data_IF_064774919467
#
_entry.id   IF_064774919467
#
_cell.length_a   1.000
_cell.length_b   1.000
_cell.length_c   1.000
_cell.angle_alpha   90.00
_cell.angle_beta   90.00
_cell.angle_gamma   90.00
#
_symmetry.space_group_name_H-M   'P 1'
#
loop_
_entity.id
_entity.type
_entity.pdbx_description
1 polymer ?
#
# COMPACT_ATOMS: atom_id res chain seq x y z
N UNK A 1 52.17 31.64 -17.38
CA UNK A 1 51.13 31.68 -16.16
C UNK A 1 49.71 31.47 -16.00
N UNK A 2 49.13 29.79 -15.50
CA UNK A 2 48.66 29.35 -15.75
C UNK A 2 47.24 29.53 -14.93
N UNK A 3 46.16 29.86 -15.58
CA UNK A 3 44.69 29.91 -15.29
C UNK A 3 43.83 29.06 -15.63
N UNK A 4 43.09 28.43 -14.68
CA UNK A 4 42.21 27.26 -14.59
C UNK A 4 40.82 27.30 -15.30
N UNK A 5 40.63 26.62 -16.35
CA UNK A 5 39.22 26.98 -16.54
C UNK A 5 38.06 26.51 -15.56
N UNK A 6 37.00 27.46 -15.52
CA UNK A 6 35.94 27.01 -14.61
C UNK A 6 35.44 25.57 -15.22
N UNK A 7 35.27 24.78 -13.85
CA UNK A 7 34.88 23.10 -14.23
C UNK A 7 33.28 23.64 -14.39
N UNK A 8 32.93 23.77 -15.72
CA UNK A 8 31.39 23.65 -15.94
C UNK A 8 31.43 22.14 -15.31
N UNK A 9 30.12 22.30 -14.32
CA UNK A 9 29.57 21.13 -13.78
C UNK A 9 28.67 20.51 -14.69
N UNK A 10 29.08 20.20 -15.85
CA UNK A 10 27.95 19.62 -16.47
C UNK A 10 27.32 18.21 -15.84
N UNK A 11 25.92 19.11 -14.93
CA UNK A 11 25.24 18.06 -14.57
C UNK A 11 24.94 16.94 -15.54
N UNK A 12 25.19 15.48 -15.37
CA UNK A 12 24.58 14.47 -16.72
C UNK A 12 22.91 14.66 -16.22
N UNK A 13 22.31 14.72 -17.63
CA UNK A 13 21.44 15.21 -17.57
C UNK A 13 20.17 13.82 -17.17
N UNK A 14 20.85 12.99 -16.46
CA UNK A 14 20.25 11.26 -16.12
C UNK A 14 19.62 11.66 -14.98
N UNK A 15 18.16 11.80 -14.16
CA UNK A 15 17.91 11.60 -13.17
C UNK A 15 18.15 10.29 -12.63
N UNK A 16 19.01 10.41 -10.88
CA UNK A 16 19.61 9.13 -10.21
C UNK A 16 19.05 7.97 -10.65
N UNK A 17 19.27 6.95 -11.34
CA UNK A 17 19.18 5.51 -11.22
C UNK A 17 18.83 4.77 -9.51
N UNK A 18 18.00 4.49 -9.09
CA UNK A 18 17.78 3.96 -7.57
C UNK A 18 17.66 2.69 -7.59
N UNK A 19 17.23 2.11 -8.86
CA UNK A 19 17.28 0.31 -8.39
C UNK A 19 16.87 -0.40 -10.11
N UNK A 20 17.17 -1.11 -10.64
CA UNK A 20 16.93 -2.11 -11.44
C UNK A 20 16.60 -3.38 -11.02
N UNK A 21 16.39 -4.27 -12.10
CA UNK A 21 15.85 -5.40 -12.21
C UNK A 21 14.70 -5.77 -12.70
N UNK A 22 14.95 -7.33 -13.24
CA UNK A 22 12.97 -8.17 -13.31
C UNK A 22 11.75 -7.96 -12.38
N UNK A 23 10.93 -7.43 -12.94
CA UNK A 23 9.74 -7.48 -12.46
C UNK A 23 8.77 -8.16 -13.76
N UNK A 24 7.96 -8.72 -12.66
CA UNK A 24 6.80 -9.14 -13.81
C UNK A 24 5.21 -8.49 -13.40
N UNK A 25 5.18 -7.25 -14.09
CA UNK A 25 3.78 -6.88 -13.72
C UNK A 25 2.33 -7.14 -14.62
N UNK A 26 1.50 -6.85 -13.58
CA UNK A 26 0.16 -6.89 -13.81
C UNK A 26 -0.92 -5.90 -13.27
N UNK A 27 -1.52 -5.30 -14.39
CA UNK A 27 -2.32 -4.17 -13.95
C UNK A 27 -3.74 -4.83 -13.62
N UNK A 28 -3.94 -4.05 -12.04
CA UNK A 28 -5.16 -4.68 -10.72
C UNK A 28 -6.24 -3.84 -11.21
N UNK A 29 -6.12 -2.43 -11.02
CA UNK A 29 -7.40 -1.85 -11.00
C UNK A 29 -6.86 -1.09 -11.98
N UNK A 30 -7.44 0.27 -12.60
CA UNK A 30 -7.75 1.34 -13.32
C UNK A 30 -7.97 2.71 -12.34
N UNK A 31 -7.55 4.15 -12.57
CA UNK A 31 -7.84 4.99 -11.50
C UNK A 31 -9.61 5.46 -11.09
N UNK A 32 -9.94 4.82 -11.53
CA UNK A 32 -11.47 4.64 -11.01
C UNK A 32 -11.88 3.43 -9.98
N UNK A 33 -11.29 2.40 -10.04
CA UNK A 33 -10.97 1.41 -8.54
C UNK A 33 -11.38 0.35 -9.52
N UNK A 34 -12.05 0.74 -10.74
CA UNK A 34 -12.64 -0.64 -11.58
C UNK A 34 -11.71 -1.87 -11.75
N UNK A 35 -11.53 -2.81 -11.64
CA UNK A 35 -10.67 -4.01 -12.25
C UNK A 35 -10.18 -3.80 -13.74
N UNK A 36 -8.95 -3.59 -14.09
CA UNK A 36 -8.59 -3.66 -15.67
C UNK A 36 -9.28 -4.82 -15.84
N UNK A 37 -9.58 -3.92 -17.75
CA UNK A 37 -10.31 -4.82 -18.41
C UNK A 37 -9.37 -6.34 -19.19
N UNK A 38 -10.22 -6.91 -19.23
CA UNK A 38 -9.82 -8.69 -19.55
C UNK A 38 -8.34 -9.16 -20.01
N UNK A 39 -8.50 -7.75 -21.37
CA UNK A 39 -7.24 -7.92 -22.35
C UNK A 39 -5.94 -7.21 -22.01
N UNK A 40 -6.06 -6.33 -20.78
CA UNK A 40 -4.64 -5.61 -20.12
C UNK A 40 -4.38 -5.83 -19.22
N UNK A 41 -4.78 -7.02 -18.34
CA UNK A 41 -4.67 -7.68 -16.84
C UNK A 41 -4.20 -8.81 -16.61
N UNK A 42 -3.01 -9.39 -18.33
CA UNK A 42 -2.23 -10.00 -18.25
C UNK A 42 -1.11 -9.99 -17.28
N UNK A 43 -0.05 -10.72 -16.93
CA UNK A 43 0.93 -10.72 -16.40
C UNK A 43 2.31 -10.93 -17.52
N UNK A 44 3.06 -9.54 -17.31
CA UNK A 44 3.92 -9.23 -18.59
C UNK A 44 5.05 -9.35 -17.22
N UNK A 45 6.73 -9.32 -18.17
CA UNK A 45 7.95 -9.56 -17.52
C UNK A 45 8.39 -8.30 -18.53
N UNK A 46 8.95 -6.92 -17.44
CA UNK A 46 9.91 -6.33 -18.18
C UNK A 46 11.35 -6.23 -17.32
N UNK A 47 11.92 -5.56 -17.54
CA UNK A 47 12.90 -5.05 -17.09
C UNK A 47 13.25 -3.55 -16.45
N UNK A 48 12.49 -3.48 -14.89
CA UNK A 48 12.27 -2.13 -14.42
C UNK A 48 13.35 -1.39 -14.58
N UNK A 49 13.10 -0.23 -14.13
CA UNK A 49 14.39 0.99 -14.12
C UNK A 49 13.51 2.09 -13.49
N UNK A 50 14.29 2.11 -11.30
CA UNK A 50 13.85 3.33 -11.37
C UNK A 50 14.77 4.51 -11.15
N UNK A 51 14.28 5.75 -11.71
CA UNK A 51 15.10 6.70 -12.35
C UNK A 51 14.35 8.00 -11.86
N UNK A 52 14.64 8.64 -11.09
CA UNK A 52 14.27 9.67 -10.60
C UNK A 52 12.39 8.81 -9.81
N UNK A 53 11.42 9.83 -10.08
CA UNK A 53 10.07 9.34 -9.61
C UNK A 53 9.40 8.65 -10.53
N UNK A 54 9.89 7.78 -11.43
CA UNK A 54 10.04 6.50 -12.45
C UNK A 54 10.13 5.33 -12.59
N UNK A 55 9.10 4.81 -12.34
CA UNK A 55 9.69 3.42 -12.98
C UNK A 55 9.14 3.18 -14.37
N UNK A 56 10.33 3.02 -15.25
CA UNK A 56 10.21 2.62 -16.45
C UNK A 56 10.41 1.15 -16.47
N UNK A 57 9.44 0.49 -17.23
CA UNK A 57 9.31 -1.30 -17.59
C UNK A 57 9.35 -1.30 -19.01
N UNK A 58 11.35 -1.82 -19.32
CA UNK A 58 11.30 -2.26 -20.43
C UNK A 58 11.21 -3.40 -21.00
N UNK A 59 10.33 -3.24 -21.87
CA UNK A 59 9.95 -5.00 -22.74
C UNK A 59 11.57 -5.65 -23.11
N UNK A 60 11.75 -6.84 -22.85
CA UNK A 60 12.54 -7.72 -23.65
C UNK A 60 13.63 -7.74 -23.26
N UNK A 61 15.22 -8.07 -23.50
CA UNK A 61 16.15 -8.07 -22.92
C UNK A 61 16.37 -6.51 -22.53
N UNK A 62 17.49 -6.59 -21.53
CA UNK A 62 18.13 -5.39 -21.10
C UNK A 62 18.89 -5.05 -21.63
N UNK A 63 19.21 -3.46 -21.84
CA UNK A 63 20.50 -2.99 -22.51
C UNK A 63 20.70 -1.75 -22.19
N UNK A 64 21.64 -1.21 -20.80
CA UNK A 64 22.09 0.35 -20.49
C UNK A 64 21.90 1.16 -21.43
N UNK A 65 22.30 0.61 -22.66
CA UNK A 65 22.30 1.90 -23.55
C UNK A 65 20.93 1.94 -24.45
N UNK A 66 20.25 1.48 -24.66
CA UNK A 66 18.84 1.40 -25.76
C UNK A 66 18.33 2.80 -24.45
N UNK A 67 17.82 3.53 -25.32
CA UNK A 67 17.26 4.42 -25.37
C UNK A 67 15.78 4.12 -25.07
N UNK A 68 14.74 4.65 -23.78
CA UNK A 68 13.82 4.01 -23.82
C UNK A 68 12.64 4.04 -25.16
N UNK A 69 11.91 3.53 -25.62
CA UNK A 69 11.33 3.53 -26.98
C UNK A 69 9.42 4.17 -26.25
N UNK A 70 9.25 4.64 -27.28
CA UNK A 70 7.98 5.13 -27.03
C UNK A 70 6.71 3.89 -26.37
N UNK A 71 7.45 2.90 -26.61
CA UNK A 71 6.33 1.57 -26.11
C UNK A 71 6.43 1.60 -24.43
N UNK A 72 7.99 1.77 -24.39
CA UNK A 72 8.48 1.35 -22.92
C UNK A 72 8.06 2.85 -21.81
N UNK A 73 7.98 3.74 -22.72
CA UNK A 73 7.56 5.32 -21.82
C UNK A 73 5.69 5.21 -21.73
N UNK A 74 5.37 4.59 -22.46
CA UNK A 74 3.65 3.89 -22.21
C UNK A 74 3.67 3.15 -21.08
N UNK A 75 4.76 2.17 -20.55
CA UNK A 75 4.32 1.80 -19.49
C UNK A 75 5.04 1.95 -18.87
N UNK A 76 5.71 3.07 -18.16
CA UNK A 76 6.00 4.03 -17.65
C UNK A 76 5.22 4.12 -16.24
N UNK A 77 5.65 3.97 -14.89
CA UNK A 77 4.88 4.02 -14.02
C UNK A 77 5.25 5.32 -12.93
N UNK A 78 4.25 6.35 -12.60
CA UNK A 78 5.40 7.50 -12.00
C UNK A 78 4.33 6.59 -10.40
N UNK A 79 6.02 7.04 -9.13
CA UNK A 79 6.10 6.47 -7.99
C UNK A 79 5.83 7.53 -7.30
N UNK A 80 5.40 8.64 -7.64
CA UNK A 80 4.90 10.03 -7.00
C UNK A 80 3.79 9.99 -5.82
N UNK A 81 3.64 9.99 -4.38
CA UNK A 81 2.47 9.61 -3.90
C UNK A 81 2.00 8.19 -3.83
N UNK A 82 2.77 7.21 -4.25
CA UNK A 82 2.51 5.66 -4.37
C UNK A 82 3.16 5.03 -2.73
N UNK A 83 2.64 3.72 -3.18
CA UNK A 83 2.68 3.05 -1.56
C UNK A 83 2.80 1.86 -1.97
N UNK A 84 4.05 0.95 -2.16
CA UNK A 84 3.99 -0.30 -2.14
C UNK A 84 3.92 -1.05 -0.98
N UNK A 85 3.54 -2.22 -0.87
CA UNK A 85 3.16 -3.13 -0.02
C UNK A 85 3.10 -4.16 -0.36
N UNK A 86 3.66 -5.54 0.72
CA UNK A 86 2.98 -6.53 0.26
C UNK A 86 1.72 -7.26 -0.47
N UNK A 87 1.50 -8.33 -0.52
CA UNK A 87 0.50 -8.50 -1.45
C UNK A 87 -0.04 -9.87 -0.67
N UNK A 88 -0.07 -9.64 0.88
CA UNK A 88 -0.25 -10.98 1.52
C UNK A 88 -1.88 -11.70 1.00
N UNK A 89 -3.09 -11.17 0.76
CA UNK A 89 -3.97 -11.82 0.69
C UNK A 89 -4.19 -12.01 -1.00
N UNK A 90 -2.41 -12.32 -2.24
CA UNK A 90 -2.55 -12.85 -2.74
C UNK A 90 -1.74 -14.10 -2.93
N UNK A 91 -2.54 -15.50 -2.92
CA UNK A 91 -2.02 -16.34 -3.22
C UNK A 91 -1.49 -17.17 -4.38
N UNK A 92 -1.98 -16.78 -5.09
CA UNK A 92 -2.06 -16.87 -7.05
C UNK A 92 -0.88 -16.80 -7.42
N UNK A 93 0.62 -16.06 -6.69
CA UNK A 93 1.82 -16.19 -7.31
C UNK A 93 2.70 -15.93 -5.69
N UNK A 94 3.78 -16.34 -5.85
CA UNK A 94 4.88 -15.97 -4.45
C UNK A 94 5.45 -14.77 -4.91
N UNK A 95 6.12 -13.80 -3.95
CA UNK A 95 6.47 -12.57 -3.85
C UNK A 95 5.78 -11.90 -4.80
N UNK A 96 4.81 -11.71 -4.51
CA UNK A 96 3.79 -10.09 -5.11
C UNK A 96 3.59 -9.27 -3.84
N UNK A 97 3.69 -8.25 -4.83
CA UNK A 97 3.64 -6.32 -4.40
C UNK A 97 2.56 -5.79 -4.75
N UNK A 98 1.73 -5.14 -4.26
CA UNK A 98 0.81 -3.99 -4.88
C UNK A 98 1.62 -2.89 -4.71
N UNK A 99 1.42 -2.17 -5.86
CA UNK A 99 1.70 -0.85 -5.95
C UNK A 99 0.58 0.17 -6.31
N UNK A 100 -0.21 0.79 -5.24
CA UNK A 100 -0.94 2.01 -5.76
C UNK A 100 -0.12 3.15 -5.81
N UNK A 101 -1.04 3.88 -7.39
CA UNK A 101 -0.28 5.13 -7.48
C UNK A 101 -1.36 5.98 -6.77
N UNK A 102 -0.81 7.76 -7.57
CA UNK A 102 -1.32 8.85 -6.59
C UNK A 102 -2.51 8.78 -7.05
N UNK A 103 -2.71 8.19 -8.38
CA UNK A 103 -4.24 8.38 -9.30
C UNK A 103 -4.61 7.51 -8.62
N UNK A 104 -4.59 6.72 -8.17
CA UNK A 104 -5.02 5.39 -7.44
C UNK A 104 -5.42 4.09 -8.89
N UNK A 105 -4.45 4.07 -9.55
CA UNK A 105 -4.26 2.53 -10.48
C UNK A 105 -3.43 0.94 -9.47
N UNK A 106 -3.62 0.48 -9.15
CA UNK A 106 -3.34 -0.43 -8.66
C UNK A 106 -2.45 -1.69 -9.32
N UNK A 107 -1.23 -1.72 -9.34
CA UNK A 107 -0.76 -2.69 -10.23
C UNK A 107 -0.15 -4.13 -9.34
N UNK A 108 0.29 -4.93 -9.18
CA UNK A 108 0.61 -6.61 -8.79
C UNK A 108 1.72 -6.51 -9.92
N UNK A 109 2.87 -6.46 -8.69
CA UNK A 109 4.55 -6.93 -9.28
C UNK A 109 4.84 -8.15 -8.38
N UNK A 110 5.24 -8.94 -9.68
CA UNK A 110 6.22 -10.51 -8.95
C UNK A 110 7.51 -10.36 -8.75
N UNK A 111 8.26 -9.87 -7.89
CA UNK A 111 9.99 -9.97 -7.70
C UNK A 111 10.21 -11.19 -7.58
N UNK A 112 11.39 -11.42 -8.22
CA UNK A 112 11.97 -12.66 -6.76
C UNK A 112 11.76 -12.43 -5.55
N UNK A 113 12.29 -13.40 -5.08
CA UNK A 113 11.97 -13.88 -3.60
C UNK A 113 13.24 -12.87 -2.78
N UNK A 114 14.28 -12.62 -3.13
CA UNK A 114 15.11 -12.05 -2.27
C UNK A 114 14.67 -10.27 -2.27
N UNK A 115 14.31 -10.28 -4.25
CA UNK A 115 14.67 -8.75 -3.93
C UNK A 115 12.91 -8.04 -3.80
N UNK A 116 11.86 -8.59 -3.31
CA UNK A 116 10.50 -8.01 -3.24
C UNK A 116 10.67 -7.26 -2.37
N UNK A 117 11.50 -7.50 -1.33
CA UNK A 117 11.57 -6.33 -0.12
C UNK A 117 12.12 -5.32 -0.83
N UNK A 118 13.49 -5.14 -1.31
CA UNK A 118 14.10 -4.52 -1.60
C UNK A 118 13.18 -3.39 -2.18
N UNK A 119 12.44 -3.86 -3.48
CA UNK A 119 11.70 -3.04 -4.20
C UNK A 119 10.72 -2.62 -3.63
N UNK A 120 10.15 -3.01 -2.56
CA UNK A 120 8.72 -1.99 -1.81
C UNK A 120 9.80 -1.18 -1.22
N UNK A 121 10.94 -1.28 -0.16
CA UNK A 121 11.91 -0.94 0.54
C UNK A 121 11.86 0.87 -0.19
N UNK A 122 12.61 0.48 -1.26
CA UNK A 122 13.22 1.56 -2.29
C UNK A 122 12.29 2.41 -2.83
N UNK A 123 11.25 1.99 -3.33
CA UNK A 123 10.04 2.94 -4.31
C UNK A 123 9.19 3.36 -2.90
N UNK A 124 9.28 2.84 -1.97
CA UNK A 124 8.63 3.89 -1.00
C UNK A 124 9.63 4.92 -0.29
N UNK A 125 11.29 4.64 -0.16
CA UNK A 125 12.14 5.56 0.52
C UNK A 125 12.16 7.02 -0.73
N UNK A 126 12.13 6.55 -1.56
CA UNK A 126 11.75 7.55 -3.13
C UNK A 126 10.80 8.29 -3.11
N UNK A 127 9.45 7.57 -2.91
CA UNK A 127 8.66 7.93 -3.15
C UNK A 127 8.28 9.21 -1.62
N UNK A 128 8.89 8.57 -0.76
CA UNK A 128 9.35 9.66 0.69
C UNK A 128 9.94 10.64 0.71
N UNK A 129 11.06 10.90 -0.10
CA UNK A 129 11.99 11.76 -0.08
C UNK A 129 11.53 13.16 -1.27
N UNK A 130 10.62 12.53 -2.26
CA UNK A 130 10.72 13.25 -3.35
C UNK A 130 9.07 13.38 -3.71
N UNK A 131 8.11 13.07 -3.08
CA UNK A 131 6.53 13.50 -3.02
C UNK A 131 6.31 14.79 -2.81
N UNK A 132 5.95 15.92 -3.45
CA UNK A 132 5.88 17.27 -2.89
C UNK A 132 4.53 17.21 -1.92
N UNK A 133 4.07 18.25 -1.30
CA UNK A 133 2.97 18.29 -0.76
C UNK A 133 2.08 18.15 -1.59
N UNK A 134 0.66 17.82 -0.95
CA UNK A 134 -0.26 17.94 -1.83
C UNK A 134 -1.15 19.37 -2.07
N UNK A 135 -1.77 20.08 -2.99
CA UNK A 135 -2.27 21.47 -3.57
C UNK A 135 -3.21 21.42 -2.18
N UNK A 136 -3.72 22.91 -1.93
CA UNK A 136 -4.35 23.06 -0.59
C UNK A 136 -5.77 22.59 -1.60
N UNK A 137 -6.50 22.30 -0.82
CA UNK A 137 -8.08 22.00 -0.87
C UNK A 137 -8.43 23.34 -2.07
N UNK A 138 -9.10 22.80 -2.98
CA UNK A 138 -9.70 23.83 -4.18
C UNK A 138 -11.14 24.66 -3.55
N UNK A 139 -10.80 25.99 -2.70
CA UNK A 139 -11.82 26.48 -2.25
C UNK A 139 -13.17 26.67 -2.69
N UNK A 140 -14.04 26.12 -2.60
CA UNK A 140 -15.49 26.00 -3.52
C UNK A 140 -16.15 24.51 -3.82
N UNK A 141 -15.61 23.54 -3.66
CA UNK A 141 -15.82 22.17 -3.74
C UNK A 141 -16.10 21.68 -2.39
N UNK A 142 -16.95 22.03 -1.42
CA UNK A 142 -17.65 21.12 -0.53
C UNK A 142 -18.59 20.22 -0.21
N UNK A 143 -19.13 20.31 -1.55
CA UNK A 143 -20.63 19.60 -1.56
C UNK A 143 -20.41 17.79 -1.61
N UNK A 144 -19.14 17.65 -2.11
CA UNK A 144 -19.21 16.19 -2.58
C UNK A 144 -17.66 16.37 -2.64
N UNK A 145 -17.56 14.61 -1.98
CA UNK A 145 -15.68 13.90 -1.69
C UNK A 145 -15.31 13.67 -3.05
N UNK A 146 -14.05 14.47 -3.10
CA UNK A 146 -13.26 14.32 -4.44
C UNK A 146 -11.53 13.44 -4.01
N UNK A 147 -10.91 12.82 -4.07
CA UNK A 147 -9.47 12.97 -4.01
C UNK A 147 -8.77 14.05 -4.15
N UNK A 148 -7.95 14.38 -3.74
CA UNK A 148 -6.91 15.75 -3.66
C UNK A 148 -6.06 15.47 -5.02
N UNK A 149 -5.72 16.40 -5.49
CA UNK A 149 -4.75 16.66 -6.74
C UNK A 149 -3.24 16.20 -6.55
N UNK A 150 -2.89 15.59 -6.66
CA UNK A 150 -1.27 15.32 -5.59
C UNK A 150 0.10 15.58 -6.94
N UNK A 151 1.04 16.35 -7.06
CA UNK A 151 1.77 17.00 -7.90
C UNK A 151 2.70 15.92 -8.15
N UNK A 152 2.87 15.64 -9.42
CA UNK A 152 3.77 15.07 -9.79
C UNK A 152 5.19 15.52 -9.82
N UNK A 153 5.57 16.66 -9.70
CA UNK A 153 7.19 17.22 -9.15
C UNK A 153 7.40 17.19 -8.16
N UNK A 154 9.14 16.68 -8.63
CA UNK A 154 9.75 16.63 -7.20
C UNK A 154 9.75 17.83 -6.16
N UNK A 155 10.02 17.26 -5.00
CA UNK A 155 9.91 17.93 -3.72
C UNK A 155 10.81 18.58 -3.66
N UNK A 156 11.19 20.32 -3.17
CA UNK A 156 12.55 20.54 -3.34
C UNK A 156 13.18 20.79 -1.43
N UNK A 157 11.82 19.80 -0.57
CA UNK A 157 12.21 20.12 0.87
C UNK A 157 13.28 19.06 1.43
N UNK A 158 13.95 19.24 2.37
CA UNK A 158 15.15 18.62 3.02
C UNK A 158 14.27 17.46 3.41
N UNK A 159 15.02 16.12 4.06
CA UNK A 159 14.42 14.98 4.92
C UNK A 159 14.28 15.50 5.87
N UNK A 160 14.37 16.32 6.72
CA UNK A 160 13.72 16.56 8.08
C UNK A 160 12.27 17.62 7.65
N UNK A 161 12.33 18.34 6.87
CA UNK A 161 11.11 18.72 6.60
C UNK A 161 10.21 17.71 5.77
N UNK A 162 10.76 16.90 4.86
CA UNK A 162 9.57 15.75 4.39
C UNK A 162 9.32 15.44 5.57
N UNK A 163 10.05 14.78 6.56
CA UNK A 163 9.41 13.96 7.91
C UNK A 163 8.46 14.94 8.55
N UNK A 164 8.57 16.39 9.20
CA UNK A 164 7.64 17.58 9.15
C UNK A 164 6.34 17.33 8.72
N UNK A 165 6.52 17.52 6.99
CA UNK A 165 5.15 17.62 6.29
C UNK A 165 4.56 16.30 6.19
N UNK A 166 5.02 15.09 6.23
CA UNK A 166 4.61 13.93 6.44
C UNK A 166 3.82 13.41 7.56
N UNK A 167 4.57 13.96 8.68
CA UNK A 167 3.88 13.95 10.21
C UNK A 167 2.55 14.64 9.97
N UNK A 168 2.56 15.73 9.85
CA UNK A 168 1.47 16.90 10.13
C UNK A 168 0.20 16.18 8.68
N UNK A 169 0.80 15.61 7.72
CA UNK A 169 -0.39 15.44 7.11
C UNK A 169 -0.42 13.64 8.26
N UNK A 170 -0.09 13.25 8.06
CA UNK A 170 -0.69 11.80 9.04
C UNK A 170 -1.46 12.47 10.11
N UNK A 171 -0.92 13.28 10.97
CA UNK A 171 -2.04 13.85 11.93
C UNK A 171 -3.20 14.30 11.26
N UNK A 172 -3.25 15.27 10.29
CA UNK A 172 -4.87 15.69 9.85
C UNK A 172 -5.50 14.27 9.10
N UNK A 173 -4.84 13.37 8.35
CA UNK A 173 -5.35 12.82 8.11
C UNK A 173 -6.07 11.59 8.85
N UNK A 174 -5.19 11.09 10.37
CA UNK A 174 -5.72 10.55 10.86
C UNK A 174 -7.00 11.04 11.84
N UNK A 175 -6.92 12.23 12.21
CA UNK A 175 -8.29 13.27 12.81
C UNK A 175 -9.46 13.49 11.50
N UNK A 176 -9.34 13.44 10.41
CA UNK A 176 -10.17 13.44 9.48
C UNK A 176 -10.97 11.93 9.30
N UNK A 177 -10.31 10.92 9.47
CA UNK A 177 -10.47 9.45 9.51
C UNK A 177 -11.36 8.86 10.73
N UNK A 178 -10.92 9.49 11.72
CA UNK A 178 -11.74 9.25 13.38
C UNK A 178 -13.07 10.16 13.24
N UNK A 179 -13.01 11.27 12.38
CA UNK A 179 -14.14 12.14 12.36
C UNK A 179 -15.02 11.35 11.82
N UNK A 180 -14.75 10.84 10.19
CA UNK A 180 -15.70 9.89 9.19
C UNK A 180 -16.31 8.73 10.21
N UNK A 181 -15.32 7.74 10.80
CA UNK A 181 -15.91 6.70 11.38
C UNK A 181 -16.58 6.88 12.91
N UNK A 182 -16.47 8.05 13.44
CA UNK A 182 -17.41 8.38 14.64
C UNK A 182 -18.87 8.78 13.66
N UNK A 183 -19.16 9.23 12.59
CA UNK A 183 -20.28 9.84 12.39
C UNK A 183 -21.07 7.84 12.23
N UNK A 184 -22.11 7.80 12.04
CA UNK A 184 -23.51 6.24 11.83
C UNK A 184 -22.87 6.71 10.37
N UNK A 185 -22.77 5.20 9.31
CA UNK A 185 -22.74 5.35 8.00
C UNK A 185 -24.38 5.72 7.38
N UNK A 186 -24.43 6.15 6.25
CA UNK A 186 -25.80 6.82 6.01
C UNK A 186 -26.26 5.23 6.02
N UNK A 187 -27.54 5.14 6.18
CA UNK A 187 -28.94 3.92 6.02
C UNK A 187 -28.70 3.82 4.63
N UNK A 188 -28.81 2.31 4.49
CA UNK A 188 -28.25 1.76 3.23
C UNK A 188 -29.87 1.82 2.53
N UNK A 189 -30.60 1.96 3.13
CA UNK A 189 -31.93 1.80 2.58
C UNK A 189 -32.91 3.29 1.69
N UNK A 190 -31.66 4.17 2.33
CA UNK A 190 -32.70 5.51 2.03
C UNK A 190 -31.28 6.51 0.90
N UNK A 191 -30.17 6.28 0.63
CA UNK A 191 -29.24 6.99 0.08
C UNK A 191 -27.83 6.45 -0.53
N UNK A 192 -27.93 5.34 -1.63
CA UNK A 192 -26.48 4.03 -1.85
C UNK A 192 -25.45 5.29 -2.15
N UNK A 193 -25.92 6.87 -2.87
CA UNK A 193 -24.70 7.45 -3.23
C UNK A 193 -24.15 8.15 -2.28
N UNK A 194 -24.61 8.42 -1.22
CA UNK A 194 -24.17 8.58 0.25
C UNK A 194 -23.11 7.61 1.06
N UNK A 195 -23.80 6.25 0.89
CA UNK A 195 -22.83 5.22 1.23
C UNK A 195 -22.15 4.90 0.80
N UNK A 196 -21.81 5.18 -0.66
CA UNK A 196 -20.34 5.07 -1.81
C UNK A 196 -19.60 6.24 -1.58
N UNK A 197 -20.21 7.44 -1.47
CA UNK A 197 -19.40 8.70 -1.32
C UNK A 197 -18.43 8.29 0.07
N UNK A 198 -19.19 8.03 1.21
CA UNK A 198 -18.81 7.53 2.97
C UNK A 198 -17.65 6.55 2.62
N UNK A 199 -17.79 5.53 1.97
CA UNK A 199 -16.97 4.54 1.46
C UNK A 199 -15.80 4.76 0.77
N UNK A 200 -15.91 5.66 -0.08
CA UNK A 200 -14.73 5.94 -0.71
C UNK A 200 -13.59 7.28 0.19
N UNK A 201 -14.66 7.73 0.52
CA UNK A 201 -13.31 9.12 1.29
C UNK A 201 -13.30 7.99 2.58
N UNK A 202 -13.76 6.96 3.21
CA UNK A 202 -12.96 6.08 4.09
C UNK A 202 -12.03 5.26 3.75
N UNK A 203 -11.92 4.68 2.65
CA UNK A 203 -11.11 4.26 1.55
C UNK A 203 -9.70 4.75 1.37
N UNK A 204 -9.91 6.26 1.39
CA UNK A 204 -9.24 6.99 1.04
C UNK A 204 -7.94 7.36 1.85
N UNK A 205 -9.24 7.96 3.08
CA UNK A 205 -8.03 8.31 4.08
C UNK A 205 -7.61 7.22 5.01
N UNK A 206 -7.87 5.88 4.98
CA UNK A 206 -6.96 4.81 5.75
C UNK A 206 -5.79 4.51 4.32
N UNK A 207 -6.11 4.69 3.59
CA UNK A 207 -4.50 4.03 2.75
C UNK A 207 -4.00 5.60 2.96
N UNK A 208 -4.56 6.83 2.71
CA UNK A 208 -2.98 8.14 2.77
C UNK A 208 -2.52 8.06 4.11
N UNK A 209 -3.24 7.64 5.29
CA UNK A 209 -2.69 7.11 7.04
C UNK A 209 -1.60 6.37 6.46
N UNK A 210 -1.81 5.41 5.94
CA UNK A 210 -1.13 4.15 5.92
C UNK A 210 0.34 4.35 5.04
N UNK A 211 0.21 5.40 3.80
CA UNK A 211 1.00 5.78 3.05
C UNK A 211 1.82 6.56 3.94
N UNK A 212 1.71 7.82 4.70
CA UNK A 212 2.51 8.74 5.32
C UNK A 212 3.15 7.89 6.63
N UNK A 213 2.20 6.98 7.00
CA UNK A 213 2.81 6.42 8.19
C UNK A 213 4.08 5.65 7.84
N UNK A 214 3.85 5.13 6.52
CA UNK A 214 5.13 4.51 6.11
C UNK A 214 6.33 5.22 5.93
N UNK A 215 6.40 6.40 4.68
CA UNK A 215 7.22 7.13 4.91
C UNK A 215 7.38 7.93 5.75
N UNK A 216 6.98 8.21 6.89
CA UNK A 216 7.71 8.81 7.85
C UNK A 216 9.00 7.71 8.69
N UNK A 217 8.21 6.21 8.55
CA UNK A 217 8.92 5.66 9.29
C UNK A 217 10.37 5.51 8.67
N UNK A 218 10.52 5.44 7.29
CA UNK A 218 11.32 4.87 6.46
C UNK A 218 12.15 6.37 6.45
N UNK A 219 12.00 7.35 6.39
CA UNK A 219 12.75 8.86 6.35
C UNK A 219 13.07 9.22 8.07
N UNK A 220 12.60 8.99 8.63
CA UNK A 220 13.22 8.74 9.97
C UNK A 220 14.22 7.53 10.46
N UNK A 221 13.98 6.24 9.68
CA UNK A 221 15.21 5.37 9.86
C UNK A 221 16.64 5.84 8.88
N UNK A 222 16.31 6.39 8.01
CA UNK A 222 17.36 7.29 7.19
C UNK A 222 18.01 7.86 7.80
N UNK A 223 17.22 8.98 8.35
CA UNK A 223 18.06 10.72 9.27
C UNK A 223 18.82 9.55 10.69
N UNK A 224 17.97 8.60 11.24
CA UNK A 224 18.98 8.22 12.36
C UNK A 224 20.13 7.54 12.08
N UNK A 225 20.19 6.34 10.80
CA UNK A 225 21.42 5.92 10.08
C UNK A 225 22.45 7.17 9.88
N UNK A 226 22.33 8.47 9.11
CA UNK A 226 22.96 8.94 8.09
C UNK A 226 23.24 8.37 6.96
N UNK A 227 22.89 7.08 6.89
CA UNK A 227 23.32 6.77 5.22
C UNK A 227 22.62 7.51 4.02
N UNK A 228 23.53 8.08 3.12
CA UNK A 228 23.25 8.97 1.92
C UNK A 228 22.74 7.37 0.74
N UNK A 229 23.95 6.18 0.52
CA UNK A 229 24.18 5.14 -0.52
C UNK A 229 22.57 4.36 0.29
N UNK A 230 21.68 4.69 -0.85
CA UNK A 230 20.01 4.34 -0.37
C UNK A 230 20.44 2.81 -0.09
N UNK A 231 21.21 1.61 -1.23
CA UNK A 231 21.85 0.52 -0.63
C UNK A 231 22.16 0.20 0.42
N UNK A 232 23.02 0.52 0.44
CA UNK A 232 23.65 0.56 2.10
C UNK A 232 22.05 0.79 3.01
N UNK A 233 21.45 1.81 3.25
CA UNK A 233 20.42 1.89 3.91
C UNK A 233 19.62 1.05 3.97
N UNK A 234 19.43 0.45 2.89
CA UNK A 234 18.20 -0.86 2.71
C UNK A 234 18.64 -1.94 3.30
N UNK A 235 20.16 -2.35 3.22
CA UNK A 235 20.44 -3.36 3.41
C UNK A 235 20.18 -3.14 5.09
N UNK A 236 20.83 -2.47 5.61
CA UNK A 236 20.86 -1.98 7.63
C UNK A 236 19.23 -2.12 7.98
N UNK A 237 18.34 -1.31 7.01
CA UNK A 237 16.31 -1.64 7.76
C UNK A 237 16.01 -3.19 7.42
N UNK A 238 16.69 -3.52 6.14
CA UNK A 238 16.30 -5.20 5.88
C UNK A 238 16.72 -6.46 6.96
N UNK A 239 18.06 -6.15 7.46
CA UNK A 239 18.85 -6.67 8.55
C UNK A 239 18.08 -6.52 10.26
N UNK A 240 17.15 -5.49 10.24
CA UNK A 240 16.97 -4.65 10.98
C UNK A 240 15.51 -5.64 11.31
N UNK A 241 14.66 -5.06 10.41
CA UNK A 241 13.53 -6.06 10.03
C UNK A 241 13.31 -7.29 10.11
N UNK A 242 14.52 -8.18 9.84
CA UNK A 242 14.91 -9.78 9.99
C UNK A 242 15.08 -9.87 11.35
N UNK A 243 16.15 -9.39 12.11
CA UNK A 243 16.65 -9.39 13.38
C UNK A 243 15.34 -8.83 14.49
N UNK A 244 14.26 -8.26 14.40
CA UNK A 244 13.47 -8.07 14.89
C UNK A 244 11.88 -9.19 14.35
N UNK A 245 12.22 -9.85 13.82
CA UNK A 245 11.67 -11.38 13.57
C UNK A 245 12.09 -12.29 14.04
N UNK A 246 13.28 -12.47 14.14
CA UNK A 246 14.50 -13.54 14.98
C UNK A 246 14.22 -13.55 16.73
N UNK A 247 14.04 -12.08 17.10
CA UNK A 247 13.66 -11.89 18.22
C UNK A 247 12.18 -12.33 18.88
N UNK A 248 11.38 -12.51 18.00
CA UNK A 248 9.97 -12.76 18.31
C UNK A 248 9.51 -14.05 18.33
N UNK A 249 9.65 -14.91 19.19
CA UNK A 249 9.27 -16.41 19.64
C UNK A 249 9.45 -16.62 21.43
N UNK A 250 8.53 -17.20 21.41
CA UNK A 250 7.48 -17.27 22.82
C UNK A 250 8.24 -18.09 24.09
N UNK A 251 8.26 -17.60 25.55
CA UNK A 251 8.54 -18.13 26.15
C UNK A 251 6.67 -18.63 27.27
N UNK A 252 6.40 -19.90 27.70
CA UNK A 252 5.85 -20.35 27.80
C UNK A 252 6.49 -20.33 29.47
N UNK A 253 5.11 -19.96 30.73
CA UNK A 253 5.25 -20.40 32.12
C UNK A 253 4.24 -20.76 32.62
N UNK A 254 3.92 -21.58 32.61
CA UNK A 254 2.34 -22.13 33.36
C UNK A 254 3.14 -22.02 34.79
N UNK A 255 1.78 -21.42 35.50
CA UNK A 255 2.02 -21.83 36.90
C UNK A 255 0.63 -21.92 38.03
N UNK A 256 -0.27 -23.64 36.92
CA UNK A 256 -0.88 -24.11 37.97
C UNK A 256 -0.95 -23.69 39.43
N UNK A 257 -1.06 -23.04 40.15
CA UNK A 257 -1.38 -23.25 41.48
C UNK A 257 -2.68 -23.23 41.84
N UNK A 258 -3.50 -24.20 42.15
CA UNK A 258 -4.96 -24.13 43.14
C UNK A 258 -4.38 -24.35 44.81
N UNK A 259 -4.90 -23.53 45.39
CA UNK A 259 -5.54 -23.95 46.45
C UNK A 259 -6.49 -22.68 47.47
N UNK A 260 -7.98 -23.12 47.67
CA UNK A 260 -8.73 -23.31 48.62
C UNK A 260 -9.42 -21.38 48.91
N UNK A 261 -10.66 -21.06 49.70
CA UNK A 261 -11.55 -21.63 49.90
C UNK A 261 -12.43 -20.67 51.10
N UNK A 262 -13.45 -20.92 51.12
CA UNK A 262 -14.63 -20.36 52.13
C UNK A 262 -15.13 -18.93 51.61
N UNK A 263 -16.56 -18.48 50.91
CA UNK A 263 -17.29 -18.76 52.15
C UNK A 263 -18.65 -19.10 51.47
N UNK A 264 -19.72 -19.58 51.49
CA UNK A 264 -21.35 -19.56 51.81
C UNK A 264 -21.76 -18.08 52.58
N UNK A 265 -23.01 -18.12 52.20
CA UNK A 265 -24.15 -18.84 52.23
C UNK A 265 -25.26 -17.42 52.18
N UNK A 266 -26.22 -17.10 51.35
CA UNK A 266 -28.07 -17.87 51.23
C UNK A 266 -28.86 -17.15 50.74
N UNK A 267 -29.52 -18.15 49.59
CA UNK A 267 -30.64 -18.43 49.62
C UNK A 267 -31.58 -17.97 48.78
N UNK A 268 -33.37 -18.69 48.89
CA UNK A 268 -33.26 -19.05 47.74
C UNK A 268 -34.91 -18.68 47.09
N UNK A 269 -35.40 -19.08 45.79
CA UNK A 269 -36.77 -19.13 45.60
C UNK A 269 -37.49 -18.14 44.82
N UNK A 270 -37.78 -18.89 43.22
CA UNK A 270 -39.01 -19.11 43.16
C UNK A 270 -38.60 -18.98 41.39
N UNK A 271 -38.65 -19.95 40.28
CA UNK A 271 -39.73 -21.37 39.58
C UNK A 271 -40.70 -20.70 38.78
N UNK A 272 -40.91 -21.21 37.38
CA UNK A 272 -41.29 -21.33 36.67
C UNK A 272 -41.19 -21.50 35.17
N UNK A 273 -40.10 -22.72 34.67
CA UNK A 273 -41.40 -23.94 33.81
C UNK A 273 -42.16 -23.20 32.63
N UNK A 274 -41.72 -23.25 31.80
CA UNK A 274 -42.05 -24.50 30.78
C UNK A 274 -41.88 -24.42 28.69
N UNK A 275 -41.57 -24.84 28.59
CA UNK A 275 -42.08 -25.74 27.19
C UNK A 275 -40.96 -26.73 26.39
N UNK A 276 -40.61 -27.40 25.74
CA UNK A 276 -40.49 -28.36 24.80
C UNK A 276 -41.18 -27.96 23.67
N UNK A 277 -40.17 -28.43 22.62
CA UNK A 277 -40.40 -29.40 21.64
C UNK A 277 -39.28 -28.93 20.49
N UNK A 278 -38.87 -30.48 20.45
CA UNK A 278 -37.69 -30.81 18.90
C UNK A 278 -38.85 -31.67 18.46
N UNK A 279 -38.16 -31.61 17.03
CA UNK A 279 -38.62 -32.55 16.32
C UNK A 279 -38.64 -32.42 14.82
N UNK A 280 -38.47 -32.56 13.50
CA UNK A 280 -36.62 -33.04 12.62
C UNK A 280 -36.88 -32.64 10.97
N UNK A 281 -35.53 -32.18 10.51
CA UNK A 281 -35.26 -32.91 8.99
C UNK A 281 -36.04 -33.37 8.46
N UNK A 282 -35.79 -32.30 6.61
CA UNK A 282 -36.34 -33.54 5.75
C UNK A 282 -35.24 -32.44 4.76
N UNK A 283 -34.12 -33.48 4.35
CA UNK A 283 -33.16 -33.86 3.03
C UNK A 283 -34.20 -34.28 1.99
N UNK A 284 -34.15 -33.16 0.92
CA UNK A 284 -34.25 -33.78 -0.45
C UNK A 284 -33.19 -33.39 -1.48
N UNK A 285 -33.09 -34.00 -2.31
CA UNK A 285 -32.18 -34.53 -3.05
C UNK A 285 -32.59 -33.70 -4.74
N UNK A 286 -31.31 -33.44 -5.06
CA UNK A 286 -31.38 -33.16 -6.21
C UNK A 286 -32.46 -32.97 -7.14
N UNK A 287 -32.08 -32.12 -8.15
CA UNK A 287 -32.39 -32.07 -9.91
C UNK A 287 -31.10 -31.47 -10.80
N UNK A 288 -30.45 -32.30 -11.25
CA UNK A 288 -29.73 -31.38 -12.61
C UNK A 288 -30.20 -31.18 -13.59
N UNK A 289 -30.19 -30.17 -14.30
CA UNK A 289 -30.73 -30.11 -15.99
C UNK A 289 -29.37 -29.84 -16.52
N UNK A 290 -29.35 -30.99 -17.18
CA UNK A 290 -28.43 -30.94 -18.39
C UNK A 290 -29.36 -30.75 -19.96
N UNK A 291 -28.83 -30.33 -20.55
CA UNK A 291 -29.21 -30.05 -22.33
C UNK A 291 -30.23 -30.18 -23.05
N UNK A 292 -30.97 -29.83 -23.82
CA UNK A 292 -31.13 -30.29 -25.10
C UNK A 292 -32.04 -28.49 -25.66
N UNK A 293 -31.73 -28.62 -27.27
CA UNK A 293 -31.43 -28.95 -28.12
C UNK A 293 -31.45 -28.15 -28.89
N UNK A 294 -30.87 -28.04 -30.39
CA UNK A 294 -30.59 -27.53 -31.26
C UNK A 294 -32.31 -26.98 -32.30
N UNK A 295 -32.37 -25.92 -32.59
CA UNK A 295 -32.89 -26.05 -34.33
C UNK A 295 -32.92 -24.27 -34.91
#
# INVERSE_FOLDING_TARGET
SSGKPLEDGTQPSGSLLYKNGFLVRKVHADSDGKRAPRGKRGWKTFYAILKGLILYLQKGEYRPDKQLSDEDLKNAVSIHHSLAMKASDYSKRPNVFYLRTADWRVYLFQANAEQMQSWITRINTVAAMFSSPPFPAAIGSQKKFSRPLLPGTMSRQTEEEQVRSHEARFRAVSTELAEVRSCPPPDRKVKGRELDEYRQRDEYLEFEKTRYGTYIMLLRAKLRTGEEDLSVFESLILEENGLQRAHSSPTLGDSSLASQASSAKDGPNSSKASCCSAKPRQEAQRHSYRQAVKK
#
